data_IF_321663719975
#
_entry.id   IF_321663719975
#
_cell.length_a   1.000
_cell.length_b   1.000
_cell.length_c   1.000
_cell.angle_alpha   90.00
_cell.angle_beta   90.00
_cell.angle_gamma   90.00
#
_symmetry.space_group_name_H-M   'P 1'
#
loop_
_entity.id
_entity.type
_entity.pdbx_description
1 polymer ?
#
# COMPACT_ATOMS: atom_id res chain seq x y z
N UNK A 1 -30.47 -33.13 -37.43
CA UNK A 1 -32.35 -33.50 -37.91
C UNK A 1 -32.48 -33.55 -35.75
N UNK A 2 -33.90 -32.46 -35.55
CA UNK A 2 -34.43 -32.53 -34.40
C UNK A 2 -33.72 -31.42 -33.03
N UNK A 3 -34.62 -30.52 -32.42
CA UNK A 3 -36.02 -29.91 -33.13
C UNK A 3 -35.61 -28.47 -32.43
N UNK A 4 -36.32 -27.82 -32.64
CA UNK A 4 -37.45 -26.55 -31.64
C UNK A 4 -37.45 -26.37 -30.18
N UNK A 5 -37.51 -24.94 -30.09
CA UNK A 5 -37.88 -24.57 -28.92
C UNK A 5 -37.63 -23.18 -29.03
N UNK A 6 -38.22 -22.34 -29.58
CA UNK A 6 -38.45 -21.14 -29.56
C UNK A 6 -40.51 -21.30 -28.44
N UNK A 7 -39.99 -20.69 -27.54
CA UNK A 7 -40.98 -19.97 -26.43
C UNK A 7 -40.90 -18.83 -26.48
N UNK A 8 -41.88 -18.12 -27.13
CA UNK A 8 -42.45 -16.45 -26.61
C UNK A 8 -42.79 -17.24 -25.66
N UNK A 9 -42.94 -16.00 -24.19
CA UNK A 9 -43.15 -14.47 -24.24
C UNK A 9 -43.11 -14.43 -22.78
N UNK A 10 -42.77 -13.16 -21.99
CA UNK A 10 -42.79 -12.54 -21.09
C UNK A 10 -42.50 -10.91 -21.45
N UNK A 11 -43.03 -10.30 -21.59
CA UNK A 11 -43.38 -8.92 -21.01
C UNK A 11 -43.14 -8.41 -19.92
N UNK A 12 -42.22 -8.06 -19.69
CA UNK A 12 -41.90 -7.55 -17.94
C UNK A 12 -40.10 -6.64 -18.03
N UNK A 13 -40.71 -5.37 -18.24
CA UNK A 13 -39.57 -4.08 -17.81
C UNK A 13 -38.42 -4.06 -19.00
N UNK A 14 -38.08 -3.49 -19.60
CA UNK A 14 -37.14 -2.84 -19.72
C UNK A 14 -36.43 -2.23 -19.07
N UNK A 15 -35.91 -3.10 -17.89
CA UNK A 15 -34.59 -2.49 -17.25
C UNK A 15 -33.59 -1.85 -18.09
N UNK A 16 -33.63 -0.44 -17.80
CA UNK A 16 -31.81 -0.59 -18.81
C UNK A 16 -30.71 -1.16 -18.61
N UNK A 17 -30.42 -1.67 -19.26
CA UNK A 17 -29.12 -2.82 -18.75
C UNK A 17 -28.20 -1.25 -18.50
N UNK A 18 -27.68 -1.12 -17.49
CA UNK A 18 -26.84 -0.32 -16.91
C UNK A 18 -25.54 -1.44 -16.80
N UNK A 19 -24.92 -0.99 -18.11
CA UNK A 19 -23.25 -1.21 -18.24
C UNK A 19 -22.41 -1.07 -17.27
N UNK A 20 -21.63 -2.23 -15.93
CA UNK A 20 -20.96 -1.44 -15.28
C UNK A 20 -19.52 -1.87 -15.67
N UNK A 21 -18.61 -0.32 -15.51
CA UNK A 21 -16.93 -0.98 -15.92
C UNK A 21 -16.33 -0.67 -14.45
N UNK A 22 -15.69 -1.81 -14.60
CA UNK A 22 -14.62 -1.77 -13.34
C UNK A 22 -13.64 -0.61 -13.54
N UNK A 23 -13.50 0.12 -12.28
CA UNK A 23 -12.83 1.27 -12.18
C UNK A 23 -12.04 0.70 -11.02
N UNK A 24 -11.60 -0.41 -10.20
CA UNK A 24 -10.79 -0.82 -8.83
C UNK A 24 -9.55 0.21 -8.67
N UNK A 25 -9.27 0.30 -7.29
CA UNK A 25 -7.83 1.31 -7.35
C UNK A 25 -6.77 -0.04 -7.45
N UNK A 26 -5.70 -0.01 -8.16
CA UNK A 26 -4.69 -0.96 -7.84
C UNK A 26 -3.23 -0.26 -6.86
N UNK A 27 -2.70 -1.18 -6.03
CA UNK A 27 -1.35 0.06 -5.79
C UNK A 27 -0.42 -0.11 -6.65
N UNK A 28 0.72 0.73 -7.10
CA UNK A 28 1.17 0.50 -8.28
C UNK A 28 2.87 0.27 -7.95
N UNK A 29 3.31 0.44 -6.58
CA UNK A 29 4.14 0.41 -6.32
C UNK A 29 5.01 -0.47 -6.59
N UNK A 30 6.60 -0.42 -6.58
CA UNK A 30 6.75 -1.68 -6.24
C UNK A 30 7.13 -3.08 -5.10
N UNK A 31 7.56 -1.98 -4.14
CA UNK A 31 7.56 -2.40 -3.11
C UNK A 31 6.06 -2.86 -2.49
N UNK A 32 6.55 -4.30 -1.97
CA UNK A 32 5.23 -4.67 -1.25
C UNK A 32 4.84 -3.31 0.00
N UNK A 33 3.55 -3.49 0.27
CA UNK A 33 3.28 -2.62 1.36
C UNK A 33 1.62 -3.38 2.59
N UNK A 34 2.04 -2.96 3.58
CA UNK A 34 1.08 -3.64 4.65
C UNK A 34 -0.40 -2.35 4.65
N UNK A 35 -1.87 -3.35 4.37
CA UNK A 35 -2.39 -1.62 5.00
C UNK A 35 -2.85 -2.24 6.57
N UNK A 36 -2.84 -1.01 7.34
CA UNK A 36 -2.61 -0.53 8.59
C UNK A 36 -4.00 -0.47 9.10
N UNK A 37 -4.68 0.67 8.57
CA UNK A 37 -6.13 1.06 8.83
C UNK A 37 -6.59 0.98 7.49
N UNK A 38 -7.79 1.13 7.67
CA UNK A 38 -8.59 1.44 6.66
C UNK A 38 -10.18 2.24 6.71
N UNK A 39 -9.73 3.78 6.73
CA UNK A 39 -11.19 4.35 6.99
C UNK A 39 -12.51 4.46 5.97
N UNK A 40 -13.43 4.57 6.09
CA UNK A 40 -14.95 4.25 5.93
C UNK A 40 -15.57 5.86 6.21
N UNK A 41 -16.02 5.91 5.28
CA UNK A 41 -16.40 7.94 5.62
C UNK A 41 -17.76 8.20 4.68
N UNK A 42 -18.15 9.47 4.98
CA UNK A 42 -19.65 9.79 3.86
C UNK A 42 -18.98 11.44 3.77
N UNK A 43 -19.34 12.16 3.09
CA UNK A 43 -19.51 13.57 3.40
C UNK A 43 -20.69 14.02 3.43
N UNK A 44 -21.42 15.41 3.70
CA UNK A 44 -22.52 15.59 3.86
C UNK A 44 -23.31 15.95 2.05
N UNK A 45 -22.66 15.32 1.20
CA UNK A 45 -23.13 15.24 -0.39
C UNK A 45 -23.65 13.24 -0.16
N UNK A 46 -23.56 12.67 0.48
CA UNK A 46 -23.52 11.51 1.03
C UNK A 46 -22.68 10.42 -0.26
N UNK A 47 -21.65 11.10 -0.47
CA UNK A 47 -20.38 10.71 -1.55
C UNK A 47 -19.36 9.53 -0.55
N UNK A 48 -19.36 8.05 -0.52
CA UNK A 48 -18.91 7.49 0.09
C UNK A 48 -16.90 7.58 -0.17
N UNK A 49 -16.74 8.03 1.06
CA UNK A 49 -14.87 8.13 1.08
C UNK A 49 -13.88 6.60 1.52
N UNK A 50 -13.83 6.40 1.00
CA UNK A 50 -12.63 5.04 0.90
C UNK A 50 -10.65 5.82 1.64
N UNK A 51 -10.34 5.72 2.62
CA UNK A 51 -9.03 5.75 2.66
C UNK A 51 -8.43 4.09 3.49
N UNK A 52 -7.08 3.73 2.38
CA UNK A 52 -6.31 2.49 3.48
C UNK A 52 -4.98 3.47 3.63
N UNK A 53 -4.72 3.31 5.03
CA UNK A 53 -3.10 3.99 5.14
C UNK A 53 -2.36 2.74 4.90
N UNK A 54 -1.62 2.33 4.05
CA UNK A 54 -0.42 1.71 3.91
C UNK A 54 0.92 1.94 4.49
N UNK A 55 1.53 1.09 5.29
CA UNK A 55 2.73 0.85 5.97
C UNK A 55 3.74 0.26 5.16
N UNK A 56 5.03 0.75 5.35
CA UNK A 56 6.47 -0.19 4.82
C UNK A 56 6.87 -0.27 5.77
N UNK A 57 7.75 -0.77 6.06
CA UNK A 57 8.70 -0.86 7.49
C UNK A 57 10.35 -0.81 6.49
N UNK A 58 10.83 -0.25 6.67
CA UNK A 58 12.20 -0.30 6.15
C UNK A 58 13.60 -0.15 7.01
N UNK A 59 14.32 -1.14 7.27
CA UNK A 59 15.50 -1.19 8.01
C UNK A 59 16.41 -0.18 7.27
N UNK A 60 17.36 0.76 8.56
CA UNK A 60 18.32 1.45 7.43
C UNK A 60 19.32 0.43 6.75
N UNK A 61 19.80 1.37 5.27
CA UNK A 61 20.20 0.64 4.71
C UNK A 61 21.58 1.72 3.96
N UNK A 62 22.86 0.98 3.78
CA UNK A 62 23.69 1.46 3.15
C UNK A 62 23.31 2.98 2.09
N UNK A 63 23.51 4.08 2.19
CA UNK A 63 23.02 5.28 1.16
C UNK A 63 21.92 5.77 2.25
N UNK A 64 21.73 5.73 3.18
CA UNK A 64 20.55 6.59 3.97
C UNK A 64 21.31 7.82 4.88
N UNK A 65 20.24 8.46 4.48
CA UNK A 65 20.92 10.25 5.45
C UNK A 65 20.45 10.41 6.32
N UNK A 66 21.17 10.42 7.65
CA UNK A 66 21.49 10.99 8.42
C UNK A 66 21.84 12.24 8.94
N UNK A 67 20.85 12.88 10.02
CA UNK A 67 21.94 14.70 10.87
C UNK A 67 21.93 13.80 12.06
N UNK A 68 22.76 14.81 12.54
CA UNK A 68 22.54 15.16 14.23
C UNK A 68 21.76 16.30 14.47
N UNK A 69 21.37 16.44 15.74
CA UNK A 69 20.79 17.73 16.31
C UNK A 69 21.37 19.00 15.53
N UNK A 70 22.77 19.24 15.50
CA UNK A 70 23.65 20.20 15.23
C UNK A 70 24.22 20.38 13.77
N UNK A 71 23.02 19.83 12.59
CA UNK A 71 23.03 20.35 11.06
C UNK A 71 24.29 19.18 10.57
N UNK A 72 24.91 18.48 11.10
CA UNK A 72 26.05 17.30 10.87
C UNK A 72 25.17 16.63 9.91
N UNK A 73 25.28 16.91 8.52
CA UNK A 73 24.67 15.45 7.39
C UNK A 73 25.42 14.62 7.26
N UNK A 74 25.13 13.24 7.28
CA UNK A 74 25.91 12.50 6.48
C UNK A 74 24.82 11.18 5.71
N UNK A 75 25.69 10.71 5.24
CA UNK A 75 24.86 8.93 4.85
C UNK A 75 25.53 7.91 5.33
N UNK A 76 25.31 7.22 5.15
CA UNK A 76 25.55 5.62 5.89
C UNK A 76 26.13 4.74 4.99
N UNK A 77 28.20 4.75 5.18
CA UNK A 77 28.83 4.27 4.40
C UNK A 77 29.44 3.04 4.44
N UNK A 78 28.95 2.47 5.65
CA UNK A 78 29.55 1.11 6.17
C UNK A 78 28.22 0.17 7.02
N UNK A 79 28.14 -0.79 7.40
CA UNK A 79 27.16 -1.38 8.21
C UNK A 79 28.35 -2.42 8.49
N UNK A 80 28.50 -2.32 9.74
CA UNK A 80 29.95 -3.00 10.38
C UNK A 80 29.23 -4.16 11.71
N UNK A 81 29.85 -5.45 11.47
CA UNK A 81 29.50 -6.14 12.45
C UNK A 81 30.07 -5.51 13.97
N UNK A 82 29.03 -6.33 14.93
CA UNK A 82 29.39 -5.32 16.36
C UNK A 82 30.99 -6.14 16.83
N UNK A 83 31.62 -6.75 16.71
CA UNK A 83 32.67 -7.72 16.47
C UNK A 83 34.08 -7.00 16.18
N UNK A 84 33.68 -6.05 15.36
CA UNK A 84 34.90 -5.25 14.17
C UNK A 84 34.66 -4.02 14.39
N UNK A 85 33.68 -3.56 15.93
CA UNK A 85 33.87 -1.82 16.39
C UNK A 85 34.67 -1.95 17.50
N UNK A 86 35.44 -0.80 17.81
CA UNK A 86 36.23 -0.43 19.02
C UNK A 86 35.19 -0.42 20.03
N UNK A 87 35.63 -0.99 20.86
CA UNK A 87 34.91 -1.03 22.69
C UNK A 87 36.07 -0.58 23.73
N UNK A 88 35.50 0.17 24.19
CA UNK A 88 35.96 0.51 26.21
C UNK A 88 36.17 -0.59 26.83
N UNK A 89 36.87 -0.24 27.74
CA UNK A 89 36.87 -1.54 28.55
C UNK A 89 35.74 -1.56 29.96
N UNK A 90 34.80 -0.91 29.08
CA UNK A 90 33.48 -1.35 29.74
C UNK A 90 32.72 -1.72 29.17
N UNK A 91 32.89 -2.36 27.92
CA UNK A 91 32.47 -3.07 26.63
C UNK A 91 31.44 -2.07 25.89
N UNK A 92 31.40 -1.09 26.45
CA UNK A 92 30.70 -0.04 25.07
C UNK A 92 31.38 0.33 23.78
N UNK A 93 30.49 -0.03 22.78
CA UNK A 93 30.84 -0.33 21.13
C UNK A 93 29.76 1.39 20.56
N UNK A 94 30.06 1.47 19.97
CA UNK A 94 29.64 2.76 19.26
C UNK A 94 28.45 2.70 17.82
#
# INVERSE_FOLDING_TARGET
>A
MQETGKRQENLGIAGRQVDYKDVSITYKTPTPSYAERVLLTYNEEEAHLFKVLLRQTRRPELGDKFSSRHGQKGVCGLIAQQEDMPFNDLGMVP
#
